data_IF_717526054571
#
_entry.id   IF_717526054571
#
_cell.length_a   1.000
_cell.length_b   1.000
_cell.length_c   1.000
_cell.angle_alpha   90.00
_cell.angle_beta   90.00
_cell.angle_gamma   90.00
#
_symmetry.space_group_name_H-M   'P 1'
#
loop_
_entity.id
_entity.type
_entity.pdbx_description
1 polymer ?
#
# COMPACT_ATOMS: atom_id res chain seq x y z
N UNK A 1 9.92 4.03 -10.44
CA UNK A 1 8.62 3.19 -9.91
C UNK A 1 8.46 2.50 -11.48
N UNK A 2 8.26 2.50 -12.73
CA UNK A 2 8.17 1.96 -13.93
C UNK A 2 8.85 0.64 -14.20
N UNK A 3 10.33 1.18 -13.86
CA UNK A 3 11.41 0.46 -14.02
C UNK A 3 11.52 -1.26 -13.18
N UNK A 4 11.48 -0.52 -11.79
CA UNK A 4 10.99 -1.22 -10.47
C UNK A 4 10.09 -2.08 -10.66
N UNK A 5 8.80 -1.61 -11.49
CA UNK A 5 7.45 -2.58 -11.67
C UNK A 5 7.71 -3.51 -12.88
N UNK A 6 8.56 -3.10 -13.59
CA UNK A 6 9.14 -3.98 -14.68
C UNK A 6 10.02 -5.24 -14.44
N UNK A 7 10.89 -4.63 -13.56
CA UNK A 7 11.92 -5.80 -13.09
C UNK A 7 11.52 -6.97 -12.31
N UNK A 8 10.22 -6.54 -11.41
CA UNK A 8 10.03 -6.87 -10.30
C UNK A 8 8.36 -7.54 -10.68
N UNK A 9 7.41 -7.16 -11.10
CA UNK A 9 6.34 -7.09 -11.36
C UNK A 9 6.22 -8.08 -12.94
N UNK A 10 6.92 -7.73 -13.71
CA UNK A 10 6.48 -7.76 -14.99
C UNK A 10 5.78 -6.63 -15.92
N UNK A 11 5.63 -5.67 -15.50
CA UNK A 11 4.61 -4.80 -15.61
C UNK A 11 5.22 -3.42 -15.99
N UNK A 12 5.03 -2.84 -17.37
CA UNK A 12 6.20 -2.03 -18.03
C UNK A 12 4.59 -0.34 -18.24
N UNK A 13 4.29 -0.10 -16.57
CA UNK A 13 4.08 0.47 -16.06
C UNK A 13 3.83 1.49 -14.80
N UNK A 14 3.85 2.09 -14.76
CA UNK A 14 4.25 3.03 -13.58
C UNK A 14 2.69 3.17 -12.26
N UNK A 15 2.88 2.58 -11.22
CA UNK A 15 2.34 2.89 -9.86
C UNK A 15 2.99 3.68 -9.03
N UNK A 16 1.97 4.06 -8.24
CA UNK A 16 1.80 4.62 -6.76
C UNK A 16 2.72 4.09 -5.44
N UNK A 17 2.59 2.78 -5.46
CA UNK A 17 2.86 1.89 -4.27
C UNK A 17 3.10 0.79 -4.90
N UNK A 18 4.40 -0.14 -4.54
CA UNK A 18 4.76 -1.08 -4.65
C UNK A 18 5.06 -1.96 -3.19
N UNK A 19 5.11 -3.23 -2.75
CA UNK A 19 4.77 -4.38 -1.98
C UNK A 19 6.10 -5.38 -2.19
N UNK A 20 7.00 -5.34 -1.77
CA UNK A 20 7.96 -6.65 -1.77
C UNK A 20 7.91 -7.61 -0.19
N UNK A 21 7.29 -8.31 -0.61
CA UNK A 21 7.22 -9.60 0.94
C UNK A 21 8.28 -10.23 1.23
N UNK A 22 8.76 -9.99 2.54
CA UNK A 22 10.06 -10.89 2.55
C UNK A 22 9.67 -12.29 2.74
N UNK A 23 8.42 -12.96 3.85
CA UNK A 23 7.98 -14.03 3.38
C UNK A 23 6.93 -14.47 2.58
N UNK A 24 6.91 -15.49 1.69
CA UNK A 24 5.90 -15.88 0.47
C UNK A 24 4.90 -16.75 0.94
N UNK A 25 5.59 -17.26 2.38
CA UNK A 25 4.77 -18.19 2.83
C UNK A 25 5.21 -20.01 2.79
N UNK A 26 6.48 -20.09 1.60
CA UNK A 26 7.58 -21.44 1.63
C UNK A 26 8.54 -21.32 2.01
N UNK A 27 8.90 -20.61 2.77
CA UNK A 27 10.05 -20.45 3.47
C UNK A 27 10.40 -21.44 5.29
N UNK A 28 10.73 -22.01 5.41
CA UNK A 28 10.68 -22.92 6.66
C UNK A 28 11.21 -21.55 7.79
N UNK A 29 11.79 -20.34 7.13
CA UNK A 29 12.13 -19.20 8.02
C UNK A 29 11.28 -18.11 7.86
N UNK A 30 10.63 -18.06 9.13
CA UNK A 30 9.94 -17.00 9.47
C UNK A 30 10.69 -16.11 10.29
N UNK A 31 11.22 -14.85 8.81
CA UNK A 31 11.35 -13.47 9.24
C UNK A 31 10.91 -12.43 9.95
N UNK A 32 11.72 -11.81 10.90
CA UNK A 32 11.14 -10.77 11.70
C UNK A 32 10.84 -9.70 10.97
N UNK A 33 11.50 -9.08 9.87
CA UNK A 33 10.90 -8.06 8.86
C UNK A 33 10.09 -8.76 7.50
N UNK A 34 8.70 -7.93 7.62
CA UNK A 34 7.50 -8.16 6.68
C UNK A 34 8.29 -7.83 5.25
N UNK A 35 9.02 -6.87 4.78
CA UNK A 35 9.48 -6.45 3.72
C UNK A 35 9.82 -5.27 3.59
N UNK A 36 9.45 -4.89 1.94
CA UNK A 36 9.78 -3.53 1.63
C UNK A 36 8.86 -3.29 1.05
N UNK A 37 7.98 -1.73 0.93
CA UNK A 37 7.57 -0.62 0.79
C UNK A 37 8.16 0.15 -0.41
N UNK A 38 7.86 0.32 -1.05
CA UNK A 38 7.99 1.22 -2.36
C UNK A 38 7.20 2.46 -2.72
N UNK A 39 7.39 3.87 -2.40
CA UNK A 39 6.20 4.77 -2.59
C UNK A 39 6.58 6.08 -3.85
N UNK A 40 6.48 6.15 -4.99
CA UNK A 40 6.68 7.28 -6.23
C UNK A 40 6.16 8.13 -5.40
N UNK A 41 7.22 9.78 -4.77
CA UNK A 41 6.83 10.43 -4.50
C UNK A 41 6.35 11.36 -4.79
N UNK A 42 6.79 11.70 -6.67
CA UNK A 42 6.12 12.85 -7.57
C UNK A 42 4.56 12.27 -7.58
N UNK A 43 4.26 10.64 -7.75
CA UNK A 43 2.76 10.20 -8.01
C UNK A 43 1.80 10.61 -6.96
N UNK A 44 2.80 10.58 -5.76
CA UNK A 44 1.88 10.63 -4.24
C UNK A 44 1.44 12.20 -4.35
N UNK A 45 2.66 13.49 -4.62
CA UNK A 45 2.31 14.52 -4.56
C UNK A 45 1.18 15.04 -5.53
N UNK A 46 1.26 14.82 -6.69
CA UNK A 46 0.19 14.58 -7.97
C UNK A 46 -1.19 14.26 -7.43
N UNK A 47 -1.38 12.57 -6.87
CA UNK A 47 -2.30 12.27 -6.42
C UNK A 47 -2.84 13.48 -5.24
N UNK A 48 -2.08 14.20 -4.15
CA UNK A 48 -2.57 14.89 -3.12
C UNK A 48 -3.15 15.45 -3.44
N UNK A 49 -2.47 16.33 -4.49
CA UNK A 49 -3.01 17.31 -5.36
C UNK A 49 -4.73 17.50 -6.22
N UNK A 50 -4.40 16.24 -6.34
CA UNK A 50 -5.75 15.53 -7.92
C UNK A 50 -6.98 15.39 -6.27
N UNK A 51 -6.54 15.01 -5.50
CA UNK A 51 -8.06 14.76 -4.38
C UNK A 51 -7.76 15.55 -3.40
N UNK A 52 -7.43 16.74 -3.37
CA UNK A 52 -7.42 17.86 -2.19
C UNK A 52 -7.24 17.66 -0.43
N UNK A 53 -6.12 16.17 -0.39
CA UNK A 53 -5.86 15.87 0.78
C UNK A 53 -4.01 16.33 0.40
N UNK A 54 -3.51 16.46 2.21
CA UNK A 54 -2.30 16.78 2.03
C UNK A 54 -1.24 15.56 1.68
N UNK A 55 -0.37 15.35 1.23
CA UNK A 55 0.86 14.96 0.74
C UNK A 55 1.02 13.83 1.62
N UNK A 56 1.08 14.74 3.31
CA UNK A 56 1.35 13.38 4.44
C UNK A 56 0.14 12.51 4.68
N UNK A 57 -1.07 13.06 4.52
CA UNK A 57 -1.98 12.00 4.22
C UNK A 57 -2.00 10.99 3.31
N UNK A 58 -1.89 11.65 1.92
CA UNK A 58 -1.53 10.42 0.90
C UNK A 58 -0.23 9.78 1.04
N UNK A 59 0.76 9.44 1.93
CA UNK A 59 2.03 9.09 2.71
C UNK A 59 1.41 7.86 3.43
N UNK A 60 0.34 8.28 4.52
CA UNK A 60 -0.12 7.88 5.49
C UNK A 60 -0.79 6.19 4.68
N UNK A 61 -1.73 7.09 4.04
CA UNK A 61 -2.24 5.94 3.03
C UNK A 61 -1.76 4.83 2.04
N UNK A 62 -0.57 5.57 1.47
CA UNK A 62 0.06 4.67 0.43
C UNK A 62 0.99 3.45 1.28
N UNK A 63 1.57 3.67 2.72
CA UNK A 63 2.18 3.71 3.09
C UNK A 63 1.26 2.30 4.10
N UNK A 64 -0.08 2.83 4.98
CA UNK A 64 -0.65 1.81 5.36
C UNK A 64 -1.29 0.33 4.08
N UNK A 65 -1.75 1.14 2.76
CA UNK A 65 -1.73 -0.40 1.83
C UNK A 65 -0.41 -0.96 1.43
N UNK A 66 0.75 -0.47 1.41
CA UNK A 66 2.14 -1.39 1.19
C UNK A 66 2.27 -2.25 2.16
N UNK A 67 2.21 -1.77 4.01
CA UNK A 67 2.11 -2.46 4.64
C UNK A 67 1.39 -3.87 5.12
N UNK A 68 -0.19 -3.73 4.44
CA UNK A 68 -1.22 -4.31 4.61
C UNK A 68 -1.04 -5.36 3.57
N UNK A 69 -0.64 -5.46 2.14
CA UNK A 69 0.03 -5.76 1.57
C UNK A 69 1.38 -7.03 1.68
N UNK A 70 2.38 -6.30 2.54
CA UNK A 70 3.04 -7.41 3.16
C UNK A 70 2.50 -8.22 4.56
N UNK A 71 1.60 -7.73 4.84
CA UNK A 71 0.88 -8.46 5.72
C UNK A 71 -0.06 -9.76 5.75
N UNK A 72 -0.39 -9.99 3.67
CA UNK A 72 -0.86 -10.83 3.57
C UNK A 72 -2.39 -10.27 3.03
N UNK A 73 -3.05 -9.50 3.14
CA UNK A 73 -4.13 -8.67 2.70
C UNK A 73 -3.93 -8.28 1.06
N UNK A 74 -4.98 -8.57 0.08
CA UNK A 74 -5.02 -8.68 -1.12
C UNK A 74 -6.28 -8.23 -1.90
N UNK A 75 -6.37 -6.93 -2.43
CA UNK A 75 -7.61 -6.73 -2.58
C UNK A 75 -7.78 -7.06 -4.16
N UNK A 76 -6.67 -7.53 -4.69
CA UNK A 76 -7.05 -8.25 -6.01
C UNK A 76 -7.11 -9.69 -6.77
N UNK A 77 -7.55 -10.14 -4.90
CA UNK A 77 -8.22 -11.62 -4.62
C UNK A 77 -9.64 -11.96 -4.86
N UNK A 78 -10.52 -10.86 -5.05
CA UNK A 78 -12.01 -10.73 -4.95
C UNK A 78 -12.77 -9.55 -3.80
N UNK A 79 -14.30 -9.67 -4.01
CA UNK A 79 -14.55 -8.77 -3.45
C UNK A 79 -14.58 -8.51 -1.75
N UNK A 80 -14.61 -10.06 -1.05
CA UNK A 80 -14.48 -9.85 -0.03
C UNK A 80 -13.12 -9.82 0.77
N UNK A 81 -11.83 -10.18 -0.28
CA UNK A 81 -10.61 -9.48 -0.05
C UNK A 81 -10.50 -7.94 0.11
N UNK A 82 -10.73 -7.64 -0.88
CA UNK A 82 -11.43 -6.06 -0.96
C UNK A 82 -11.91 -5.54 -0.13
N UNK A 83 -12.74 -6.09 0.60
CA UNK A 83 -13.81 -5.21 1.30
C UNK A 83 -13.09 -5.27 2.66
N UNK A 84 -12.42 -6.66 3.07
CA UNK A 84 -11.48 -7.24 4.22
C UNK A 84 -9.94 -6.40 4.61
N UNK A 85 -9.68 -5.77 3.24
CA UNK A 85 -8.60 -5.07 3.37
C UNK A 85 -9.23 -3.35 3.39
N UNK A 86 -10.09 -3.37 2.91
CA UNK A 86 -10.61 -1.84 3.40
C UNK A 86 -11.22 -1.37 4.53
N UNK A 87 -11.58 -2.40 4.91
CA UNK A 87 -12.00 -2.18 6.75
C UNK A 87 -11.00 -2.34 7.55
N UNK A 88 -9.72 -2.75 7.14
CA UNK A 88 -8.67 -2.73 8.18
C UNK A 88 -7.70 -1.38 7.45
N UNK A 89 -7.85 -0.67 6.56
CA UNK A 89 -7.33 0.09 6.12
C UNK A 89 -7.89 1.77 6.81
N UNK A 90 -9.52 1.54 7.14
CA UNK A 90 -9.85 2.39 7.55
C UNK A 90 -9.28 2.48 9.16
N UNK A 91 -9.41 1.51 9.54
CA UNK A 91 -9.02 0.90 11.25
C UNK A 91 -7.65 1.81 11.36
N UNK A 92 -6.49 1.37 10.57
CA UNK A 92 -5.30 2.07 10.62
C UNK A 92 -4.94 3.48 10.47
N UNK A 93 -5.62 4.17 9.25
CA UNK A 93 -5.59 5.45 9.38
C UNK A 93 -6.13 6.06 10.35
N UNK A 94 -7.32 5.33 10.43
CA UNK A 94 -8.00 6.07 11.99
C UNK A 94 -7.44 6.61 13.34
N UNK A 95 -6.83 5.25 13.80
CA UNK A 95 -5.38 5.52 14.26
C UNK A 95 -3.60 6.65 14.53
N UNK A 96 -3.85 6.46 12.97
CA UNK A 96 -2.78 7.68 12.65
C UNK A 96 -2.40 9.26 12.46
N UNK A 97 -3.95 8.82 11.96
CA UNK A 97 -4.21 10.41 11.22
C UNK A 97 -6.22 10.69 11.80
N UNK A 98 -5.96 11.17 13.33
CA UNK A 98 -7.31 11.05 13.77
C UNK A 98 -8.39 12.42 13.50
N UNK A 99 -9.40 11.87 12.99
CA UNK A 99 -9.84 13.31 13.09
C UNK A 99 -10.34 13.96 11.45
N UNK A 100 -9.00 13.25 10.43
CA UNK A 100 -8.77 13.82 8.96
C UNK A 100 -9.82 13.15 8.30
N UNK A 101 -11.00 12.08 8.65
CA UNK A 101 -11.94 11.79 7.67
C UNK A 101 -11.50 11.53 6.51
N UNK A 102 -10.11 10.31 6.54
CA UNK A 102 -9.46 10.05 5.25
C UNK A 102 -10.69 8.59 4.99
N UNK A 103 -10.74 8.88 3.77
CA UNK A 103 -11.55 7.44 2.87
C UNK A 103 -10.40 6.27 2.72
N UNK A 104 -10.88 4.93 1.87
CA UNK A 104 -10.39 3.71 1.49
C UNK A 104 -10.22 4.18 0.43
N UNK A 105 -9.03 4.29 -0.35
CA UNK A 105 -8.42 4.59 -1.25
C UNK A 105 -9.72 5.10 -2.42
#
# INVERSE_FOLDING_TARGET
MREINGQYRGKDATTNVLSFAMDDGDSSFVSPLLGDVIISCDTAAREADDRGVTLDQRYSQLLVHGILHLAGYDHELGEDEEAAMAEKSVELLGLIEPGAGLDYF
#
